data_IF_735313439476
#
_entry.id   IF_735313439476
#
_cell.length_a   1.000
_cell.length_b   1.000
_cell.length_c   1.000
_cell.angle_alpha   90.00
_cell.angle_beta   90.00
_cell.angle_gamma   90.00
#
_symmetry.space_group_name_H-M   'P 1'
#
loop_
_entity.id
_entity.type
_entity.pdbx_description
1 polymer ?
#
# COMPACT_ATOMS: atom_id res chain seq x y z
N UNK A 1 8.26 3.38 -21.68
CA UNK A 1 7.34 3.24 -20.66
C UNK A 1 7.50 3.63 -18.87
N UNK A 2 6.96 4.85 -19.21
CA UNK A 2 7.40 5.48 -17.58
C UNK A 2 6.81 4.67 -16.42
N UNK A 3 8.11 4.35 -15.51
CA UNK A 3 7.63 3.39 -14.63
C UNK A 3 6.41 4.12 -13.78
N UNK A 4 5.34 3.56 -13.29
CA UNK A 4 4.02 4.68 -13.08
C UNK A 4 3.99 4.12 -11.56
N UNK A 5 4.79 4.93 -10.39
CA UNK A 5 4.77 4.75 -9.05
C UNK A 5 4.22 5.86 -8.57
N UNK A 6 3.95 5.99 -7.09
CA UNK A 6 3.27 6.86 -6.25
C UNK A 6 4.49 6.60 -5.25
N UNK A 7 3.80 7.80 -4.42
CA UNK A 7 4.66 7.97 -3.06
C UNK A 7 3.61 7.33 -1.83
N UNK A 8 3.87 6.78 -0.97
CA UNK A 8 3.15 6.72 -0.03
C UNK A 8 4.32 7.60 1.20
N UNK A 9 3.53 8.50 1.91
CA UNK A 9 4.13 9.20 3.39
C UNK A 9 3.54 8.45 4.53
N UNK A 10 4.73 8.16 5.41
CA UNK A 10 4.02 7.81 6.62
C UNK A 10 4.51 9.46 7.44
N UNK A 11 3.66 9.15 9.26
CA UNK A 11 3.30 10.57 10.13
C UNK A 11 5.12 10.64 10.51
N UNK A 12 5.70 9.97 10.50
CA UNK A 12 7.12 9.43 11.17
C UNK A 12 8.14 9.96 10.04
N UNK A 13 7.73 10.54 8.68
CA UNK A 13 8.42 11.10 8.08
C UNK A 13 9.13 10.02 6.47
N UNK A 14 8.70 8.79 6.89
CA UNK A 14 9.04 7.54 5.78
C UNK A 14 8.58 7.77 4.08
N UNK A 15 9.34 7.75 3.55
CA UNK A 15 8.42 7.93 2.01
C UNK A 15 8.72 6.87 0.89
N UNK A 16 7.72 6.05 0.91
CA UNK A 16 7.77 5.22 -0.05
C UNK A 16 7.34 4.97 -1.37
N UNK A 17 8.46 4.48 -2.53
CA UNK A 17 7.68 4.53 -3.39
C UNK A 17 7.48 3.20 -3.93
N UNK A 18 6.21 3.30 -4.50
CA UNK A 18 5.11 2.17 -4.92
C UNK A 18 4.28 2.01 -6.22
N UNK A 19 4.82 0.91 -6.90
CA UNK A 19 3.83 0.74 -8.18
C UNK A 19 2.84 0.73 -7.93
N UNK A 20 2.15 2.18 -9.09
CA UNK A 20 0.84 2.40 -8.86
C UNK A 20 -0.48 0.92 -9.03
N UNK A 21 0.21 0.30 -9.93
CA UNK A 21 -0.84 -1.30 -9.77
C UNK A 21 -0.94 -2.18 -7.85
N UNK A 22 0.17 -1.67 -7.51
CA UNK A 22 0.34 -2.52 -5.86
C UNK A 22 -0.76 -1.01 -5.12
N UNK A 23 -0.31 -0.13 -4.85
CA UNK A 23 -0.60 0.53 -4.01
C UNK A 23 -2.31 1.06 -4.99
N UNK A 24 -2.64 0.66 -5.90
CA UNK A 24 -4.26 0.92 -6.28
C UNK A 24 -5.10 -0.53 -5.93
N UNK A 25 -4.16 -1.48 -5.11
CA UNK A 25 -4.75 -2.67 -4.87
C UNK A 25 -6.03 -2.56 -3.90
N UNK A 26 -5.85 -1.48 -3.15
CA UNK A 26 -6.65 -0.80 -2.35
C UNK A 26 -7.45 0.30 -2.99
N UNK A 27 -8.72 -0.24 -3.00
CA UNK A 27 -9.85 0.95 -3.16
C UNK A 27 -9.89 2.49 -2.76
N UNK A 28 -9.34 2.12 -1.00
CA UNK A 28 -9.28 3.64 -0.76
C UNK A 28 -7.72 4.47 -1.12
N UNK A 29 -6.88 3.86 -1.04
CA UNK A 29 -5.78 4.35 -2.06
C UNK A 29 -5.99 4.59 -3.26
N UNK A 30 -6.62 3.63 -4.25
CA UNK A 30 -7.05 4.23 -5.42
C UNK A 30 -8.01 5.41 -5.35
N UNK A 31 -8.73 5.56 -4.49
CA UNK A 31 -9.96 6.48 -4.16
C UNK A 31 -8.91 8.23 -4.14
N UNK A 32 -7.69 7.63 -3.21
CA UNK A 32 -6.84 8.97 -2.66
C UNK A 32 -5.96 9.61 -3.99
N UNK A 33 -5.68 8.63 -4.96
CA UNK A 33 -4.84 8.67 -5.70
C UNK A 33 -5.17 9.44 -7.20
N UNK A 34 -6.84 9.10 -7.27
CA UNK A 34 -7.22 9.19 -8.68
C UNK A 34 -7.78 10.77 -8.93
N UNK A 35 -7.64 11.29 -9.77
CA UNK A 35 -6.95 12.40 -10.73
C UNK A 35 -8.37 13.40 -10.74
N UNK A 36 -9.57 12.75 -10.67
CA UNK A 36 -11.24 13.06 -10.97
C UNK A 36 -11.53 13.56 -10.00
N UNK A 37 -11.48 12.88 -8.54
CA UNK A 37 -11.86 13.47 -7.24
C UNK A 37 -11.52 15.09 -6.69
N UNK A 38 -11.71 16.09 -6.92
CA UNK A 38 -11.37 17.15 -6.79
C UNK A 38 -10.95 17.69 -5.46
N UNK A 39 -9.68 16.83 -5.14
CA UNK A 39 -8.76 16.74 -3.86
C UNK A 39 -7.42 17.11 -4.76
N UNK A 40 -6.50 18.18 -4.30
CA UNK A 40 -5.53 18.49 -4.91
C UNK A 40 -4.04 17.72 -5.08
N UNK A 41 -4.50 16.69 -4.07
CA UNK A 41 -3.31 15.71 -3.64
C UNK A 41 -3.35 15.00 -4.77
N UNK A 42 -3.97 14.59 -5.59
CA UNK A 42 -4.01 13.92 -7.12
C UNK A 42 -2.83 14.72 -8.23
N UNK A 43 -2.46 15.79 -7.96
CA UNK A 43 -1.32 16.54 -8.61
C UNK A 43 -0.27 16.07 -8.59
N UNK A 44 0.15 15.41 -7.41
CA UNK A 44 1.39 15.08 -6.93
C UNK A 44 2.04 13.36 -6.74
N UNK A 45 0.90 13.00 -7.19
CA UNK A 45 1.64 11.24 -6.91
C UNK A 45 1.60 10.77 -5.78
N UNK A 46 1.29 11.33 -4.93
CA UNK A 46 1.88 11.63 -3.36
C UNK A 46 0.20 11.11 -2.36
N UNK A 47 0.35 10.19 -1.60
CA UNK A 47 -0.69 10.23 -0.58
C UNK A 47 -0.10 10.13 1.23
N UNK A 48 -0.11 11.10 1.85
CA UNK A 48 -0.13 11.13 3.35
C UNK A 48 -0.94 10.35 4.12
N UNK A 49 -0.27 9.37 4.66
CA UNK A 49 -0.88 8.33 5.45
C UNK A 49 -0.46 8.58 7.37
N UNK A 50 -1.96 8.43 7.82
CA UNK A 50 -1.34 8.84 9.17
C UNK A 50 -1.12 8.24 10.54
N UNK A 51 -0.10 7.26 9.45
CA UNK A 51 0.37 5.82 10.44
C UNK A 51 1.79 5.98 10.25
N UNK A 52 2.62 5.18 10.81
CA UNK A 52 4.10 5.05 11.57
C UNK A 52 4.82 4.21 10.19
N UNK A 53 5.43 4.41 9.95
CA UNK A 53 6.35 3.63 9.13
C UNK A 53 6.08 2.60 8.55
N UNK A 54 6.64 1.61 9.88
CA UNK A 54 6.72 0.27 9.81
C UNK A 54 5.11 -0.23 9.85
N UNK A 55 4.19 0.80 9.97
CA UNK A 55 2.91 0.31 9.59
C UNK A 55 2.40 -0.02 7.74
N UNK A 56 3.30 1.21 7.41
CA UNK A 56 3.02 1.90 6.05
C UNK A 56 3.86 0.38 5.35
N UNK A 57 5.41 0.28 5.85
CA UNK A 57 5.44 -1.06 4.99
C UNK A 57 5.15 -2.24 5.14
N UNK A 58 4.12 -2.30 6.15
CA UNK A 58 4.06 -3.64 6.16
C UNK A 58 2.67 -3.66 5.49
N UNK A 59 2.07 -2.44 5.62
CA UNK A 59 0.76 -2.16 4.41
C UNK A 59 1.35 -2.42 2.87
N UNK A 60 2.28 -2.14 2.34
CA UNK A 60 2.81 -2.23 1.05
C UNK A 60 3.30 -3.52 0.71
N UNK A 61 3.63 -4.39 2.13
CA UNK A 61 3.76 -5.67 1.77
C UNK A 61 2.54 -6.58 1.64
N UNK A 62 1.35 -5.97 1.80
CA UNK A 62 0.47 -6.81 2.40
C UNK A 62 -0.53 -6.78 0.83
N UNK A 63 -0.20 -5.48 0.63
CA UNK A 63 -0.75 -4.92 -1.10
C UNK A 63 -0.04 -5.76 -2.27
N UNK A 64 1.48 -5.60 -1.67
CA UNK A 64 2.49 -6.86 -2.69
C UNK A 64 1.59 -8.13 -2.82
N UNK A 65 1.46 -8.85 -2.00
CA UNK A 65 1.01 -10.01 -1.67
C UNK A 65 -0.62 -10.08 -2.46
N UNK A 66 -1.32 -9.51 -2.18
CA UNK A 66 -2.23 -9.20 -2.33
C UNK A 66 -2.61 -9.21 -3.87
N UNK A 67 -2.03 -8.38 -3.95
CA UNK A 67 -1.68 -7.93 -5.89
C UNK A 67 -1.15 -9.28 -7.09
N UNK A 68 -0.03 -10.13 -6.14
CA UNK A 68 0.61 -11.10 -6.49
C UNK A 68 -0.09 -12.48 -6.38
N UNK A 69 -1.54 -12.69 -5.66
CA UNK A 69 -2.01 -13.69 -5.62
C UNK A 69 -3.65 -13.47 -6.34
N UNK A 70 -3.69 -12.27 -6.56
CA UNK A 70 -5.11 -11.73 -7.31
C UNK A 70 -5.95 -12.83 -7.92
N UNK A 71 -5.14 -13.62 -8.91
CA UNK A 71 -6.11 -14.53 -9.51
C UNK A 71 -5.76 -15.94 -9.34
N UNK A 72 -4.89 -16.46 -7.76
CA UNK A 72 -4.66 -17.43 -7.30
C UNK A 72 -5.86 -17.58 -6.56
N UNK A 73 -6.30 -19.80 -6.34
CA UNK A 73 -7.34 -20.17 -6.03
C UNK A 73 -6.44 -19.88 -4.72
N UNK A 74 -7.54 -19.76 -3.29
CA UNK A 74 -7.05 -19.79 -2.13
C UNK A 74 -6.17 -21.08 -1.17
N UNK A 75 -6.88 -22.27 -1.96
CA UNK A 75 -5.71 -23.61 -1.46
C UNK A 75 -4.85 -23.40 -2.23
N UNK A 76 -3.71 -22.39 -3.10
CA UNK A 76 -2.77 -22.53 -4.07
C UNK A 76 -2.04 -21.19 -3.23
N UNK A 77 -2.56 -20.28 -2.17
CA UNK A 77 -1.61 -19.35 -1.44
C UNK A 77 -1.48 -19.92 -0.23
N UNK A 78 0.24 -19.59 -0.41
CA UNK A 78 1.28 -19.95 0.67
C UNK A 78 0.90 -18.95 1.26
N UNK A 79 0.09 -19.30 2.85
CA UNK A 79 0.24 -18.11 4.03
C UNK A 79 2.11 -17.93 4.91
N UNK A 80 2.55 -16.95 4.16
CA UNK A 80 3.69 -16.56 4.51
C UNK A 80 3.67 -14.95 5.27
N UNK A 81 2.60 -14.73 5.12
CA UNK A 81 2.78 -12.86 5.12
C UNK A 81 2.44 -12.97 6.90
N UNK A 82 0.85 -13.67 7.02
CA UNK A 82 0.88 -13.38 8.52
C UNK A 82 1.59 -13.53 9.98
N UNK A 83 2.48 -14.39 9.51
CA UNK A 83 3.39 -15.35 10.35
C UNK A 83 4.31 -14.23 10.74
N UNK A 84 4.53 -13.26 9.42
CA UNK A 84 5.74 -12.57 9.58
C UNK A 84 5.58 -11.22 10.38
N UNK A 85 4.27 -10.94 10.70
CA UNK A 85 3.57 -9.81 11.75
C UNK A 85 3.95 -9.84 12.95
N UNK A 86 4.91 -8.78 13.21
CA UNK A 86 5.39 -8.21 14.35
C UNK A 86 4.55 -8.27 15.86
N UNK A 87 4.91 -9.29 16.54
CA UNK A 87 3.43 -8.90 18.05
C UNK A 87 3.61 -7.71 18.20
N UNK A 88 4.58 -6.87 18.17
CA UNK A 88 4.46 -5.44 19.15
C UNK A 88 3.83 -4.22 18.14
N UNK A 89 3.83 -4.68 16.49
CA UNK A 89 3.00 -3.85 15.91
C UNK A 89 1.38 -4.50 15.52
N UNK A 90 0.87 -5.35 15.85
CA UNK A 90 -0.02 -6.28 15.44
C UNK A 90 -1.77 -5.40 15.81
N UNK A 91 -1.47 -4.84 16.85
CA UNK A 91 -2.56 -3.93 17.22
C UNK A 91 -2.54 -2.63 16.62
N UNK A 92 -2.01 -2.07 15.61
CA UNK A 92 -1.86 -0.89 15.16
C UNK A 92 -2.31 -1.38 13.11
N UNK A 93 -2.42 -2.52 12.70
CA UNK A 93 -2.40 -2.75 11.28
C UNK A 93 -4.10 -3.63 11.83
#
# INVERSE_FOLDING_TARGET
MGDDFVVLESDDGYCFSVPRHIATSSSTLKAMLDEEGAFQEASQNRVKLGYRGIIVLKLIEYLAFKAQYADTPQSEIRDDFFPRIDPYIALEL
#
